data_IF_917167138126
#
_entry.id   IF_917167138126
#
_cell.length_a   1.000
_cell.length_b   1.000
_cell.length_c   1.000
_cell.angle_alpha   90.00
_cell.angle_beta   90.00
_cell.angle_gamma   90.00
#
_symmetry.space_group_name_H-M   'P 1'
#
loop_
_entity.id
_entity.type
_entity.pdbx_description
1 polymer ?
#
# COMPACT_ATOMS: atom_id res chain seq x y z
N UNK A 1 -59.97 18.08 -33.28
CA UNK A 1 -59.59 19.47 -32.70
C UNK A 1 -58.91 19.29 -31.84
N UNK A 2 -57.72 19.45 -31.86
CA UNK A 2 -56.98 20.57 -31.50
C UNK A 2 -56.10 21.40 -32.19
N UNK A 3 -54.99 22.31 -32.11
CA UNK A 3 -54.29 23.53 -32.52
C UNK A 3 -52.65 22.56 -33.06
N UNK A 4 -52.88 22.74 -34.72
CA UNK A 4 -51.45 23.25 -35.48
C UNK A 4 -50.20 24.57 -34.94
N UNK A 5 -49.26 23.63 -34.97
CA UNK A 5 -48.21 25.02 -34.72
C UNK A 5 -48.12 25.51 -36.05
N UNK A 6 -47.29 27.16 -35.73
CA UNK A 6 -47.27 27.51 -37.26
C UNK A 6 -45.31 27.54 -37.33
N UNK A 7 -45.36 27.54 -39.42
CA UNK A 7 -43.84 27.17 -39.24
C UNK A 7 -42.89 28.28 -39.29
N UNK A 8 -41.68 27.95 -38.78
CA UNK A 8 -40.41 29.05 -38.70
C UNK A 8 -39.88 29.51 -40.14
N UNK A 9 -40.75 30.11 -40.35
CA UNK A 9 -40.60 30.86 -41.70
C UNK A 9 -40.60 32.84 -41.22
N UNK A 10 -41.14 33.26 -40.15
CA UNK A 10 -41.35 34.66 -40.08
C UNK A 10 -40.44 35.74 -38.67
N UNK A 11 -39.05 35.17 -38.84
CA UNK A 11 -38.09 35.85 -37.80
C UNK A 11 -36.86 36.28 -38.86
N UNK A 12 -37.12 36.46 -40.08
CA UNK A 12 -35.52 36.78 -40.71
C UNK A 12 -35.86 37.87 -41.81
N UNK A 13 -37.28 38.40 -41.68
CA UNK A 13 -37.58 40.05 -42.06
C UNK A 13 -37.37 41.22 -40.70
N UNK A 14 -36.54 42.19 -40.93
CA UNK A 14 -36.42 43.07 -40.26
C UNK A 14 -34.83 42.97 -38.88
N UNK A 15 -33.81 41.79 -39.60
CA UNK A 15 -32.68 42.09 -38.94
C UNK A 15 -31.97 43.51 -39.34
N UNK A 16 -31.33 44.62 -39.03
CA UNK A 16 -30.17 45.18 -39.08
C UNK A 16 -29.35 44.86 -39.82
N UNK A 17 -28.30 45.44 -40.24
CA UNK A 17 -27.24 45.36 -41.13
C UNK A 17 -26.34 44.92 -40.42
N UNK A 18 -26.33 45.76 -39.44
CA UNK A 18 -25.07 45.78 -37.72
C UNK A 18 -25.66 44.50 -36.88
N UNK A 19 -26.84 44.30 -36.96
CA UNK A 19 -27.41 43.12 -35.91
C UNK A 19 -26.72 41.52 -36.76
N UNK A 20 -26.64 41.69 -37.39
CA UNK A 20 -26.28 40.40 -38.70
C UNK A 20 -24.68 40.53 -38.96
N UNK A 21 -24.42 41.20 -38.89
CA UNK A 21 -22.63 41.24 -38.95
C UNK A 21 -22.66 40.67 -37.30
N UNK A 22 -23.07 41.58 -36.19
CA UNK A 22 -22.39 40.76 -34.94
C UNK A 22 -22.68 39.44 -34.63
N UNK A 23 -24.17 38.77 -35.20
CA UNK A 23 -23.98 37.70 -35.30
C UNK A 23 -23.17 36.73 -36.04
N UNK A 24 -23.22 37.79 -37.15
CA UNK A 24 -21.89 36.65 -38.14
C UNK A 24 -20.39 36.56 -37.43
N UNK A 25 -20.25 37.32 -36.12
CA UNK A 25 -18.96 37.67 -35.79
C UNK A 25 -19.11 36.31 -34.57
N UNK A 26 -20.01 36.38 -33.60
CA UNK A 26 -20.20 35.49 -32.61
C UNK A 26 -20.16 34.37 -33.22
N UNK A 27 -20.64 33.48 -34.43
CA UNK A 27 -20.82 32.47 -35.03
C UNK A 27 -18.92 32.34 -35.36
N UNK A 28 -18.43 32.70 -36.05
CA UNK A 28 -17.53 33.30 -36.53
C UNK A 28 -16.18 32.99 -35.09
N UNK A 29 -16.85 33.53 -34.36
CA UNK A 29 -16.00 33.12 -32.39
C UNK A 29 -16.00 32.00 -31.90
N UNK A 30 -17.64 32.02 -32.30
CA UNK A 30 -17.55 30.32 -31.34
C UNK A 30 -17.17 29.85 -32.10
N UNK A 31 -17.06 29.17 -33.68
CA UNK A 31 -16.35 28.33 -34.46
C UNK A 31 -14.41 28.30 -34.34
N UNK A 32 -14.11 29.32 -34.79
CA UNK A 32 -12.54 29.45 -34.08
C UNK A 32 -12.78 29.22 -32.17
N UNK A 33 -13.14 29.59 -31.51
CA UNK A 33 -13.05 29.16 -30.52
C UNK A 33 -13.49 27.38 -30.13
N UNK A 34 -13.97 26.57 -30.93
CA UNK A 34 -14.30 25.17 -30.88
C UNK A 34 -12.73 24.58 -32.15
N UNK A 35 -12.36 25.25 -32.93
CA UNK A 35 -11.29 24.99 -33.06
C UNK A 35 -10.14 24.70 -32.74
N UNK A 36 -9.72 26.13 -32.10
CA UNK A 36 -8.71 26.07 -30.90
C UNK A 36 -8.70 24.96 -29.67
N UNK A 37 -9.90 24.45 -29.62
CA UNK A 37 -10.38 23.45 -28.50
C UNK A 37 -9.89 22.42 -28.75
N UNK A 38 -10.79 22.35 -30.41
CA UNK A 38 -10.34 20.20 -31.12
C UNK A 38 -8.72 20.50 -31.51
N UNK A 39 -8.38 21.47 -31.51
CA UNK A 39 -6.70 21.58 -31.89
C UNK A 39 -6.12 21.32 -30.48
N UNK A 40 -6.34 21.67 -29.18
CA UNK A 40 -6.13 21.52 -28.15
C UNK A 40 -6.16 19.71 -27.86
N UNK A 41 -6.91 19.28 -28.06
CA UNK A 41 -7.50 17.58 -27.78
C UNK A 41 -6.74 17.34 -28.80
N UNK A 42 -6.32 17.83 -30.05
CA UNK A 42 -5.73 16.99 -31.12
C UNK A 42 -3.86 16.73 -31.56
N UNK A 43 -3.84 18.18 -30.41
CA UNK A 43 -2.18 17.78 -30.06
C UNK A 43 -1.88 16.32 -29.05
N UNK A 44 -2.13 15.02 -29.36
CA UNK A 44 -1.74 14.15 -29.14
C UNK A 44 -0.84 13.48 -30.19
N UNK A 45 0.21 14.25 -30.13
CA UNK A 45 1.37 13.83 -31.02
C UNK A 45 1.91 12.44 -30.48
N UNK A 46 2.08 11.73 -31.30
CA UNK A 46 2.69 10.11 -30.48
C UNK A 46 4.25 10.76 -29.90
N UNK A 47 4.19 10.61 -28.44
CA UNK A 47 5.76 10.62 -28.34
C UNK A 47 6.20 9.19 -29.08
N UNK A 48 7.40 9.45 -30.20
CA UNK A 48 7.78 8.79 -30.25
C UNK A 48 8.38 7.46 -29.44
N UNK A 49 7.45 5.97 -30.17
CA UNK A 49 7.69 5.29 -28.78
C UNK A 49 8.88 4.93 -29.19
N UNK A 50 9.69 4.75 -27.27
CA UNK A 50 11.01 4.70 -27.07
C UNK A 50 11.98 3.45 -28.17
N UNK A 51 11.89 3.26 -29.26
CA UNK A 51 12.50 2.28 -29.99
C UNK A 51 13.65 1.16 -29.36
N UNK A 52 12.92 0.12 -28.91
CA UNK A 52 14.10 -0.46 -28.21
C UNK A 52 13.28 -0.97 -26.83
N UNK A 53 12.46 -0.51 -26.56
CA UNK A 53 11.60 -1.05 -24.67
C UNK A 53 10.49 -2.23 -25.26
N UNK A 54 10.97 -3.22 -24.42
CA UNK A 54 9.76 -4.65 -24.63
C UNK A 54 7.93 -3.79 -23.99
N UNK A 55 7.45 -3.91 -24.40
CA UNK A 55 6.02 -3.65 -24.03
C UNK A 55 5.58 -3.92 -22.85
N UNK A 56 5.67 -3.05 -21.54
CA UNK A 56 5.15 -3.45 -20.46
C UNK A 56 3.72 -4.66 -21.05
N UNK A 57 3.44 -5.71 -20.10
CA UNK A 57 2.67 -7.01 -20.79
C UNK A 57 1.17 -6.31 -20.50
N UNK A 58 0.84 -5.58 -21.33
CA UNK A 58 -0.89 -4.78 -21.63
C UNK A 58 -2.24 -6.07 -21.88
N UNK A 59 -1.22 -6.72 -22.55
CA UNK A 59 -1.97 -7.88 -23.07
C UNK A 59 -2.66 -9.31 -21.54
N UNK A 60 -1.59 -9.12 -20.60
CA UNK A 60 -1.73 -10.33 -19.51
C UNK A 60 -2.83 -9.53 -18.69
N UNK A 61 -3.37 -10.73 -18.22
CA UNK A 61 -4.57 -10.59 -16.83
C UNK A 61 -3.04 -9.78 -15.97
N UNK A 62 -3.88 -8.89 -14.98
CA UNK A 62 -3.16 -8.61 -13.52
C UNK A 62 -3.11 -9.75 -12.57
N UNK A 63 -1.96 -10.21 -12.44
CA UNK A 63 -1.43 -11.18 -11.41
C UNK A 63 -2.09 -10.65 -10.25
N UNK A 64 -2.81 -11.75 -8.97
CA UNK A 64 -3.39 -11.31 -8.15
C UNK A 64 -3.40 -12.12 -6.90
N UNK A 65 -2.18 -13.06 -7.07
CA UNK A 65 -1.86 -13.93 -6.18
C UNK A 65 -0.27 -13.71 -5.55
N UNK A 66 -0.38 -12.61 -4.32
CA UNK A 66 1.64 -12.25 -3.96
C UNK A 66 1.41 -12.78 -2.33
N UNK A 67 2.24 -13.00 -2.12
CA UNK A 67 2.79 -13.04 -1.19
C UNK A 67 4.45 -12.18 -0.58
N UNK A 68 3.94 -10.84 0.05
CA UNK A 68 4.98 -9.64 0.31
C UNK A 68 5.45 -9.98 1.42
N UNK A 69 6.60 -10.44 1.64
CA UNK A 69 7.55 -10.69 2.94
C UNK A 69 7.49 -9.31 3.21
N UNK A 70 6.88 -8.32 4.25
CA UNK A 70 7.63 -7.41 4.65
C UNK A 70 8.31 -7.44 5.64
N UNK A 71 9.83 -6.75 5.39
CA UNK A 71 11.05 -7.00 6.06
C UNK A 71 10.93 -5.34 6.97
N UNK A 72 11.45 -5.54 7.67
CA UNK A 72 11.21 -3.88 9.24
C UNK A 72 12.35 -3.10 8.69
N UNK A 73 11.82 -2.15 9.06
CA UNK A 73 12.95 -1.17 8.17
C UNK A 73 12.91 -0.40 6.65
N UNK A 74 12.68 -1.53 5.84
CA UNK A 74 12.83 -1.51 4.57
C UNK A 74 11.83 -0.54 3.44
N UNK A 75 11.28 0.42 3.88
CA UNK A 75 10.12 0.84 3.40
C UNK A 75 8.74 0.10 3.43
N UNK A 76 8.54 -1.15 3.42
CA UNK A 76 7.68 -1.85 3.35
C UNK A 76 6.01 -1.57 3.85
N UNK A 77 6.02 -0.58 4.69
CA UNK A 77 5.17 0.38 4.58
C UNK A 77 4.32 0.50 3.79
N UNK A 78 4.99 1.65 2.87
CA UNK A 78 4.81 1.88 1.22
C UNK A 78 4.29 0.63 0.20
N UNK A 79 5.18 -0.43 0.53
CA UNK A 79 4.92 -1.29 -0.96
C UNK A 79 3.52 -2.10 -0.02
N UNK A 80 3.58 -2.10 1.02
CA UNK A 80 1.79 -3.10 1.80
C UNK A 80 0.91 -1.92 1.26
N UNK A 81 0.97 -0.93 1.27
CA UNK A 81 -0.24 0.24 0.88
C UNK A 81 -0.57 -0.03 -0.14
N UNK A 82 0.21 -0.13 -1.32
CA UNK A 82 0.12 -0.57 -2.48
C UNK A 82 -0.90 -1.72 -2.69
N UNK A 83 0.00 -2.40 -1.73
CA UNK A 83 -0.85 -3.92 -2.12
C UNK A 83 -2.20 -3.68 -1.91
N UNK A 84 -2.75 -3.47 -0.52
CA UNK A 84 -3.80 -3.15 0.29
C UNK A 84 -4.57 -2.48 -0.91
N UNK A 85 -4.65 -1.57 -1.11
CA UNK A 85 -5.22 -0.66 -2.20
C UNK A 85 -5.65 -1.43 -3.69
N UNK A 86 -4.71 -2.08 -3.97
CA UNK A 86 -4.70 -3.17 -5.35
C UNK A 86 -5.77 -4.03 -4.95
N UNK A 87 -5.94 -4.54 -3.86
CA UNK A 87 -6.64 -5.73 -3.46
C UNK A 87 -7.91 -5.38 -3.18
N UNK A 88 -7.95 -3.97 -2.40
CA UNK A 88 -9.35 -2.98 -2.53
C UNK A 88 -9.95 -2.77 -3.56
N UNK A 89 -9.54 -2.28 -4.67
CA UNK A 89 -9.62 -1.77 -5.72
C UNK A 89 -10.18 -2.61 -6.83
N UNK A 90 -9.56 -4.44 -6.52
CA UNK A 90 -9.85 -5.48 -7.20
C UNK A 90 -10.79 -6.62 -6.39
N UNK A 91 -11.12 -6.19 -5.41
CA UNK A 91 -11.86 -6.73 -4.40
C UNK A 91 -10.96 -8.45 -4.36
N UNK A 92 -9.91 -8.13 -3.84
CA UNK A 92 -9.15 -9.19 -4.06
C UNK A 92 -8.87 -9.51 -1.99
N UNK A 93 -8.64 -10.78 -1.87
CA UNK A 93 -8.65 -11.02 -0.29
C UNK A 93 -7.50 -11.02 0.06
N UNK A 94 -7.28 -10.10 1.05
CA UNK A 94 -6.04 -9.61 1.98
C UNK A 94 -6.17 -10.77 3.28
N UNK A 95 -4.68 -11.45 3.29
CA UNK A 95 -4.63 -12.17 4.75
C UNK A 95 -4.19 -10.92 5.58
N UNK A 96 -5.26 -11.30 6.87
CA UNK A 96 -4.72 -10.40 8.09
C UNK A 96 -4.82 -10.91 9.10
N UNK A 97 -4.17 -10.61 10.29
CA UNK A 97 -3.88 -11.15 11.66
C UNK A 97 -4.59 -11.94 12.38
N UNK A 98 -4.56 -12.91 12.49
CA UNK A 98 -5.73 -12.84 14.05
C UNK A 98 -5.61 -11.65 14.88
N UNK A 99 -6.88 -11.60 15.47
CA UNK A 99 -6.60 -10.19 16.91
C UNK A 99 -5.83 -10.77 18.22
N UNK A 100 -5.94 -11.83 18.22
CA UNK A 100 -4.47 -11.75 19.24
C UNK A 100 -3.04 -12.05 18.68
N UNK A 101 -2.60 -11.65 17.76
CA UNK A 101 -1.63 -11.62 16.60
C UNK A 101 -1.09 -10.56 16.50
N UNK A 102 -1.53 -9.53 16.80
CA UNK A 102 -1.23 -8.10 16.43
C UNK A 102 -1.73 -7.49 15.26
N UNK A 103 -0.53 -6.52 14.57
CA UNK A 103 -0.81 -6.42 12.89
C UNK A 103 0.57 -7.05 12.19
N UNK A 104 1.36 -8.17 12.69
CA UNK A 104 2.33 -9.10 12.63
C UNK A 104 2.14 -10.50 12.54
N UNK A 105 1.12 -11.34 12.62
CA UNK A 105 1.11 -12.21 12.81
C UNK A 105 1.65 -13.15 13.89
N UNK A 106 1.86 -12.43 14.35
CA UNK A 106 2.12 -13.35 16.14
C UNK A 106 4.37 -13.37 16.21
N UNK A 107 4.37 -12.16 15.27
CA UNK A 107 6.16 -11.98 14.93
C UNK A 107 6.61 -12.01 16.76
N UNK A 108 7.39 -12.24 16.96
CA UNK A 108 8.54 -13.13 16.55
C UNK A 108 8.77 -14.98 15.57
N UNK A 109 7.56 -15.00 16.06
CA UNK A 109 7.12 -16.87 16.22
C UNK A 109 7.36 -17.16 14.36
N UNK A 110 7.97 -18.39 14.07
CA UNK A 110 7.65 -18.66 12.67
C UNK A 110 6.34 -18.60 12.39
N UNK A 111 5.94 -18.10 11.21
CA UNK A 111 4.61 -17.84 10.69
C UNK A 111 3.93 -19.03 10.57
N UNK A 112 2.29 -19.20 11.13
CA UNK A 112 1.74 -20.16 10.70
C UNK A 112 0.79 -19.71 10.13
N UNK A 113 -0.16 -20.25 9.29
CA UNK A 113 -1.72 -20.25 8.88
C UNK A 113 -2.59 -20.15 9.93
N UNK A 114 -2.39 -20.35 10.92
CA UNK A 114 -3.30 -20.17 12.14
C UNK A 114 -3.07 -18.86 12.47
N UNK A 115 -2.15 -17.94 12.49
CA UNK A 115 -2.19 -16.49 12.79
C UNK A 115 -3.23 -15.53 11.68
N UNK A 116 -3.53 -16.41 11.10
CA UNK A 116 -4.88 -15.70 9.85
C UNK A 116 -6.19 -15.36 10.35
N UNK A 117 -7.02 -14.40 10.00
CA UNK A 117 -8.18 -14.48 10.78
C UNK A 117 -8.57 -15.02 9.40
N UNK A 118 -9.88 -15.95 10.68
CA UNK A 118 -10.56 -16.79 10.11
C UNK A 118 -11.36 -15.76 8.52
N UNK A 119 -12.12 -14.79 8.93
CA UNK A 119 -12.82 -14.07 7.60
C UNK A 119 -11.83 -13.39 6.51
N UNK A 120 -10.79 -13.69 6.50
CA UNK A 120 -9.70 -13.33 5.62
C UNK A 120 -9.18 -14.65 4.63
N UNK A 121 -9.61 -15.77 5.06
CA UNK A 121 -9.24 -16.60 4.03
C UNK A 121 -10.58 -17.40 3.04
N UNK A 122 -10.37 -18.00 2.07
CA UNK A 122 -8.58 -17.95 1.58
C UNK A 122 -8.32 -16.72 0.80
N UNK A 123 -7.26 -16.22 1.06
CA UNK A 123 -6.22 -15.27 0.85
C UNK A 123 -5.98 -15.49 -0.40
N UNK A 124 -5.58 -14.12 -1.24
CA UNK A 124 -4.41 -13.98 -2.34
C UNK A 124 -3.48 -12.87 -2.27
N UNK A 125 -3.38 -12.20 -1.18
CA UNK A 125 -2.78 -11.29 -0.78
C UNK A 125 -2.01 -11.55 0.55
N UNK A 126 -0.81 -11.64 0.91
CA UNK A 126 -0.21 -11.28 2.19
C UNK A 126 0.51 -10.20 2.27
N UNK A 127 0.55 -9.06 3.01
CA UNK A 127 1.68 -8.29 3.09
C UNK A 127 1.85 -7.88 4.48
N UNK A 128 1.81 -7.81 5.22
CA UNK A 128 2.31 -7.71 6.65
C UNK A 128 3.60 -8.73 7.14
N UNK A 129 3.91 -8.05 8.31
CA UNK A 129 5.59 -8.20 8.96
C UNK A 129 4.62 -9.92 9.48
N UNK A 130 5.94 -10.99 9.22
CA UNK A 130 5.88 -11.99 9.94
C UNK A 130 6.79 -12.57 9.84
N UNK A 131 7.45 -13.78 10.51
CA UNK A 131 9.09 -14.48 10.60
C UNK A 131 9.14 -15.52 9.38
N UNK A 132 9.46 -15.21 8.43
CA UNK A 132 9.27 -16.14 6.68
C UNK A 132 9.27 -17.23 7.49
N UNK A 133 8.24 -18.24 6.93
CA UNK A 133 7.88 -19.80 6.89
C UNK A 133 7.46 -20.44 5.46
N UNK A 134 8.62 -20.85 4.51
CA UNK A 134 7.69 -21.28 3.22
C UNK A 134 6.81 -22.21 3.26
N UNK A 135 6.76 -23.53 4.04
CA UNK A 135 6.19 -24.39 4.17
C UNK A 135 4.52 -23.85 4.22
N UNK A 136 4.22 -23.05 5.72
CA UNK A 136 3.04 -22.58 5.80
C UNK A 136 2.38 -22.00 4.82
N UNK A 137 2.80 -20.46 3.95
CA UNK A 137 2.35 -19.74 3.28
C UNK A 137 2.45 -20.53 1.44
N UNK A 138 3.03 -21.70 1.39
CA UNK A 138 2.17 -22.39 0.64
C UNK A 138 1.08 -23.39 0.92
N UNK A 139 0.66 -23.41 1.40
CA UNK A 139 -0.53 -24.37 2.49
C UNK A 139 -1.40 -23.34 2.36
N UNK A 140 -1.01 -21.91 2.63
CA UNK A 140 -2.50 -20.92 3.14
C UNK A 140 -2.45 -20.28 1.62
N UNK A 141 -1.53 -19.59 0.78
CA UNK A 141 -1.83 -19.25 -0.42
C UNK A 141 -1.76 -20.06 -2.22
N UNK A 142 -2.29 -19.59 -2.77
CA UNK A 142 -2.77 -20.25 -3.83
C UNK A 142 -1.65 -20.21 -4.54
N UNK A 143 -1.28 -22.13 -5.99
CA UNK A 143 -0.16 -22.47 -6.18
C UNK A 143 0.55 -21.20 -7.44
N UNK A 144 -0.02 -20.05 -7.86
CA UNK A 144 0.17 -19.04 -8.68
C UNK A 144 1.24 -18.27 -7.70
N UNK A 145 0.77 -18.36 -6.82
CA UNK A 145 1.42 -16.87 -6.18
C UNK A 145 3.17 -16.73 -6.14
N UNK A 146 3.22 -15.31 -6.72
CA UNK A 146 4.39 -14.38 -6.75
C UNK A 146 5.03 -14.07 -5.28
N UNK A 147 5.87 -14.71 -4.72
CA UNK A 147 7.22 -14.23 -3.37
C UNK A 147 8.13 -13.40 -4.01
N UNK A 148 7.51 -12.24 -3.05
CA UNK A 148 8.77 -10.81 -3.04
C UNK A 148 8.45 -10.12 -1.61
N UNK A 149 10.01 -9.44 -1.81
CA UNK A 149 10.21 -8.99 -0.24
C UNK A 149 11.41 -7.81 -0.48
N UNK A 150 11.42 -7.06 0.30
CA UNK A 150 12.52 -5.78 -0.11
C UNK A 150 13.06 -5.90 0.98
N UNK A 151 14.93 -5.35 0.60
CA UNK A 151 15.94 -5.62 1.17
C UNK A 151 15.92 -3.78 1.48
N UNK A 152 16.89 -3.44 2.28
CA UNK A 152 17.64 -2.12 2.95
C UNK A 152 18.84 -2.13 3.36
N UNK A 153 19.58 -1.39 2.46
CA UNK A 153 21.26 -1.71 2.89
C UNK A 153 21.73 -1.50 4.30
N UNK A 154 22.12 -2.26 5.59
CA UNK A 154 21.92 -2.76 6.49
C UNK A 154 22.73 -1.55 7.40
N UNK A 155 23.64 -0.56 7.00
CA UNK A 155 23.98 0.72 7.94
C UNK A 155 22.91 1.51 7.91
N UNK A 156 21.97 2.11 6.94
CA UNK A 156 20.77 2.45 6.88
C UNK A 156 19.81 1.97 7.85
N UNK A 157 19.66 0.60 7.49
CA UNK A 157 18.38 -0.10 8.23
C UNK A 157 18.47 -0.61 9.82
N UNK A 158 20.11 -0.74 10.15
CA UNK A 158 20.39 -0.67 11.22
C UNK A 158 19.95 0.49 12.16
N UNK A 159 20.80 1.73 12.36
CA UNK A 159 20.42 3.05 12.39
C UNK A 159 18.81 3.37 12.78
N UNK A 160 18.05 2.76 11.93
CA UNK A 160 16.77 3.01 12.13
C UNK A 160 15.77 1.89 12.80
N UNK A 161 16.26 0.88 12.84
CA UNK A 161 16.18 0.00 14.19
C UNK A 161 16.49 0.23 15.26
N UNK A 162 17.80 0.69 15.78
CA UNK A 162 18.55 1.13 17.04
C UNK A 162 17.54 2.25 17.36
N UNK A 163 17.32 3.35 16.38
CA UNK A 163 16.84 4.41 16.95
C UNK A 163 15.11 3.90 17.66
N UNK A 164 15.02 3.57 16.72
CA UNK A 164 13.39 3.00 16.33
C UNK A 164 12.57 2.50 17.88
N UNK A 165 13.66 1.09 17.99
CA UNK A 165 13.56 0.13 19.12
C UNK A 165 14.09 0.34 20.21
N UNK A 166 14.66 1.60 20.35
CA UNK A 166 15.66 1.84 22.06
C UNK A 166 14.82 1.22 23.12
N UNK A 167 13.68 2.07 22.90
CA UNK A 167 12.66 1.59 24.28
C UNK A 167 11.90 0.20 24.55
N UNK A 168 12.35 -0.38 23.50
CA UNK A 168 11.56 -1.73 23.65
C UNK A 168 13.03 -3.13 23.83
N UNK A 169 13.90 -3.02 22.92
CA UNK A 169 15.27 -4.04 22.48
C UNK A 169 15.65 -3.86 23.63
N UNK A 170 15.93 -5.06 24.29
CA UNK A 170 16.67 -5.08 25.55
C UNK A 170 18.28 -4.74 25.77
N UNK A 171 18.82 -4.97 24.57
CA UNK A 171 19.79 -4.93 24.04
C UNK A 171 20.34 -3.55 23.78
N UNK A 172 19.49 -2.70 22.75
CA UNK A 172 19.68 -1.29 22.79
C UNK A 172 19.06 -0.39 24.19
N UNK A 173 17.98 -0.73 24.84
CA UNK A 173 18.01 0.04 26.27
C UNK A 173 18.93 0.06 27.23
N UNK A 174 19.60 -1.08 27.54
CA UNK A 174 20.86 -1.02 28.05
C UNK A 174 22.19 -0.04 27.78
N UNK A 175 22.31 0.24 26.76
CA UNK A 175 22.93 1.30 26.20
C UNK A 175 23.18 2.67 26.42
N UNK A 176 24.51 3.00 27.22
CA UNK A 176 23.86 4.27 27.85
C UNK A 176 23.89 5.02 26.80
N UNK A 177 23.53 6.77 27.45
CA UNK A 177 22.81 7.74 26.47
C UNK A 177 21.96 7.43 24.95
N UNK A 178 21.87 5.97 25.08
CA UNK A 178 21.14 5.39 23.99
C UNK A 178 22.51 5.89 22.44
N UNK A 179 23.92 5.73 22.75
CA UNK A 179 24.76 5.91 21.97
C UNK A 179 24.89 4.98 20.77
N UNK A 180 24.91 4.77 19.22
CA UNK A 180 25.20 3.60 18.69
C UNK A 180 26.66 3.10 19.16
N UNK A 181 27.37 3.74 18.60
CA UNK A 181 29.10 3.83 18.88
C UNK A 181 29.11 3.28 20.37
N UNK A 182 28.95 3.48 21.35
CA UNK A 182 28.97 2.57 22.57
C UNK A 182 28.38 0.96 22.64
N UNK A 183 27.09 0.90 21.95
CA UNK A 183 26.77 -0.36 21.31
C UNK A 183 27.70 -1.23 20.47
N UNK A 184 28.13 -0.43 19.33
CA UNK A 184 29.28 -1.49 18.38
C UNK A 184 30.38 -1.23 18.85
N UNK A 185 31.27 -0.65 19.93
CA UNK A 185 32.27 -0.81 20.78
C UNK A 185 32.64 -1.90 21.40
N UNK A 186 31.24 -2.26 21.78
CA UNK A 186 31.24 -3.96 22.69
C UNK A 186 30.03 -4.51 22.17
N UNK A 187 29.46 -4.79 21.42
CA UNK A 187 28.21 -5.68 20.84
C UNK A 187 27.73 -6.62 22.28
N UNK A 188 28.43 -7.63 22.13
CA UNK A 188 28.04 -8.77 23.21
C UNK A 188 27.95 -8.26 24.61
N UNK A 189 28.39 -6.89 24.89
CA UNK A 189 27.85 -6.37 26.33
C UNK A 189 26.66 -6.08 26.41
N UNK A 190 25.99 -5.73 25.61
CA UNK A 190 24.88 -5.22 25.36
C UNK A 190 23.68 -6.78 24.66
N UNK A 191 24.21 -7.09 24.02
CA UNK A 191 22.98 -8.46 23.15
C UNK A 191 23.00 -9.37 23.39
N UNK A 192 21.93 -10.42 23.89
CA UNK A 192 21.89 -11.67 24.19
C UNK A 192 20.99 -12.38 23.61
N UNK A 193 20.80 -13.15 22.50
CA UNK A 193 20.25 -13.83 21.54
C UNK A 193 18.80 -14.09 22.28
N UNK A 194 18.43 -14.70 23.19
CA UNK A 194 17.20 -14.79 23.48
C UNK A 194 16.32 -14.29 24.36
N UNK A 195 16.92 -12.49 24.46
CA UNK A 195 15.99 -11.47 24.94
C UNK A 195 14.85 -11.33 24.05
N UNK A 196 13.97 -10.61 24.95
CA UNK A 196 12.70 -10.27 23.75
C UNK A 196 13.08 -8.96 23.33
N UNK A 197 12.48 -9.01 21.80
CA UNK A 197 12.81 -8.20 20.84
C UNK A 197 14.21 -8.27 20.42
N UNK A 198 15.24 -9.15 20.79
CA UNK A 198 16.85 -9.47 20.56
C UNK A 198 17.12 -9.17 18.95
N UNK A 199 16.33 -9.57 17.72
CA UNK A 199 15.69 -9.99 16.95
C UNK A 199 16.28 -8.59 15.99
N UNK A 200 15.88 -7.31 16.31
CA UNK A 200 16.13 -5.98 16.15
C UNK A 200 17.46 -5.61 16.18
N UNK A 201 18.33 -6.19 16.70
CA UNK A 201 19.46 -5.91 17.19
C UNK A 201 20.95 -6.96 16.45
N UNK A 202 20.48 -7.58 15.85
CA UNK A 202 21.75 -8.35 15.08
C UNK A 202 21.07 -9.30 13.63
N UNK A 203 21.68 -9.20 12.72
CA UNK A 203 21.39 -9.79 10.99
C UNK A 203 19.51 -9.76 11.16
N UNK A 204 18.58 -8.63 11.44
CA UNK A 204 16.82 -8.79 11.57
C UNK A 204 16.85 -9.15 10.44
N UNK A 205 17.34 -8.93 8.87
CA UNK A 205 16.68 -9.30 7.56
C UNK A 205 16.81 -10.58 7.40
N UNK A 206 17.97 -11.43 7.90
CA UNK A 206 17.79 -12.99 7.56
C UNK A 206 17.15 -13.13 8.66
N UNK A 207 17.03 -13.10 9.90
CA UNK A 207 15.96 -13.22 10.39
C UNK A 207 14.39 -13.12 10.00
N UNK A 208 13.82 -11.79 9.59
CA UNK A 208 12.72 -12.06 9.05
C UNK A 208 12.19 -12.97 8.02
N UNK A 209 13.49 -13.53 6.80
CA UNK A 209 13.27 -14.34 6.29
C UNK A 209 13.54 -15.78 6.39
N UNK A 210 13.31 -16.11 7.66
CA UNK A 210 13.38 -16.83 8.49
C UNK A 210 14.38 -18.38 9.12
N UNK A 211 15.69 -16.87 8.74
CA UNK A 211 17.01 -17.58 9.00
C UNK A 211 17.49 -17.58 10.67
N UNK A 212 18.80 -18.30 10.97
CA UNK A 212 19.30 -18.03 12.09
C UNK A 212 20.01 -16.46 12.18
N UNK A 213 19.88 -15.58 12.56
CA UNK A 213 20.55 -14.62 12.38
C UNK A 213 21.82 -14.64 13.61
N UNK A 214 21.96 -15.70 14.38
CA UNK A 214 23.06 -15.60 15.43
C UNK A 214 23.94 -16.73 15.03
N UNK A 215 23.77 -17.04 13.67
CA UNK A 215 24.73 -18.14 12.88
C UNK A 215 26.16 -17.71 13.15
N UNK A 216 27.07 -18.33 13.08
CA UNK A 216 28.47 -17.60 12.82
C UNK A 216 28.75 -17.56 11.31
N UNK A 217 28.95 -16.21 11.19
CA UNK A 217 29.30 -15.81 9.71
C UNK A 217 30.84 -16.93 9.74
N UNK A 218 31.52 -17.23 9.96
CA UNK A 218 32.37 -17.82 9.62
C UNK A 218 32.05 -19.21 9.41
N UNK A 219 30.53 -19.69 9.26
CA UNK A 219 30.54 -21.01 8.81
C UNK A 219 30.31 -20.64 6.72
N UNK A 220 31.19 -21.23 6.22
CA UNK A 220 30.73 -21.02 4.89
C UNK A 220 29.95 -21.57 4.13
N UNK A 221 29.18 -22.52 4.58
CA UNK A 221 28.21 -23.36 3.79
C UNK A 221 26.54 -22.83 3.89
N UNK A 222 26.19 -21.78 5.14
CA UNK A 222 25.44 -21.46 5.69
C UNK A 222 24.76 -20.67 5.19
N UNK A 223 25.29 -19.44 4.77
CA UNK A 223 24.62 -18.06 3.90
C UNK A 223 24.83 -18.38 2.77
N UNK A 224 25.46 -19.05 1.54
CA UNK A 224 25.58 -19.66 0.49
C UNK A 224 24.50 -20.48 0.06
N UNK A 225 23.93 -20.97 1.17
CA UNK A 225 22.39 -22.35 0.95
C UNK A 225 21.46 -21.55 1.58
N UNK A 226 21.67 -20.49 1.86
CA UNK A 226 20.37 -19.85 2.40
C UNK A 226 20.29 -18.84 1.57
N UNK A 227 21.13 -18.01 0.88
CA UNK A 227 21.02 -17.50 -0.37
C UNK A 227 20.71 -18.27 -1.56
N UNK A 228 20.77 -19.33 -1.73
CA UNK A 228 19.70 -20.48 -3.12
C UNK A 228 18.45 -20.40 -2.86
N UNK A 229 18.15 -20.47 -1.54
CA UNK A 229 17.16 -21.25 -0.80
C UNK A 229 16.22 -19.89 -1.18
N UNK A 230 16.75 -19.04 -0.99
CA UNK A 230 15.62 -17.25 -0.84
C UNK A 230 15.63 -17.09 -2.64
N UNK A 231 16.82 -16.94 -3.40
CA UNK A 231 16.24 -16.72 -4.81
C UNK A 231 15.66 -17.67 -5.76
N UNK A 232 15.07 -18.94 -4.45
CA UNK A 232 14.43 -19.92 -5.19
C UNK A 232 12.71 -19.55 -5.50
N UNK A 233 12.92 -19.33 -4.12
CA UNK A 233 11.69 -18.98 -3.59
C UNK A 233 10.77 -17.23 -3.98
N UNK A 234 11.95 -16.16 -4.26
CA UNK A 234 11.53 -15.17 -4.39
C UNK A 234 11.74 -14.42 -5.79
N UNK A 235 10.34 -14.40 -6.38
CA UNK A 235 10.59 -14.05 -7.99
C UNK A 235 11.16 -12.62 -7.85
N UNK A 236 11.59 -11.74 -6.92
CA UNK A 236 11.66 -10.63 -7.15
C UNK A 236 11.96 -9.98 -5.25
N UNK A 237 13.16 -9.59 -5.43
CA UNK A 237 13.50 -8.70 -3.83
C UNK A 237 13.88 -7.36 -4.19
N UNK A 238 13.07 -6.30 -3.57
CA UNK A 238 13.28 -5.17 -4.16
C UNK A 238 14.48 -4.30 -3.02
N UNK A 239 14.93 -3.57 -3.54
CA UNK A 239 16.05 -2.72 -2.72
C UNK A 239 15.25 -1.17 -2.34
N UNK A 240 15.62 -0.77 -1.47
CA UNK A 240 14.80 0.37 -0.76
C UNK A 240 15.43 1.67 -1.58
N UNK A 241 16.82 1.53 -1.93
CA UNK A 241 17.96 2.55 -2.49
C UNK A 241 16.89 2.79 -3.74
N UNK A 242 16.81 1.48 -4.69
CA UNK A 242 16.02 1.96 -6.07
C UNK A 242 14.50 1.43 -6.10
N UNK A 243 13.90 2.80 -4.87
CA UNK A 243 12.70 1.99 -4.83
C UNK A 243 11.90 2.79 -6.16
N UNK A 244 12.22 3.55 -6.99
CA UNK A 244 11.01 3.88 -7.74
C UNK A 244 11.83 2.55 -8.74
N UNK A 245 12.74 2.06 -9.22
CA UNK A 245 12.80 0.77 -10.04
C UNK A 245 12.86 -0.28 -9.80
N UNK A 246 12.87 -0.54 -8.50
CA UNK A 246 11.81 -1.72 -7.90
C UNK A 246 10.37 -1.64 -7.84
N UNK A 247 9.80 -0.73 -7.72
CA UNK A 247 8.38 -0.47 -8.45
C UNK A 247 7.96 -1.03 -9.81
N UNK A 248 9.08 -0.59 -10.48
CA UNK A 248 9.38 -0.59 -11.99
C UNK A 248 8.80 -2.39 -12.42
N UNK A 249 9.72 -2.83 -11.95
CA UNK A 249 10.25 -4.32 -11.78
C UNK A 249 8.74 -5.05 -11.25
N UNK A 250 8.12 -5.00 -10.05
CA UNK A 250 7.32 -4.87 -9.69
C UNK A 250 5.26 -5.25 -10.06
N UNK A 251 5.39 -3.95 -10.97
CA UNK A 251 4.70 -3.37 -11.83
C UNK A 251 4.86 -4.24 -13.19
N UNK A 252 5.93 -4.82 -13.78
CA UNK A 252 5.98 -5.52 -14.82
C UNK A 252 6.09 -6.95 -14.33
N UNK A 253 6.48 -7.63 -13.26
CA UNK A 253 6.22 -9.32 -12.65
C UNK A 253 5.04 -9.04 -12.41
N UNK A 254 4.16 -8.28 -12.04
CA UNK A 254 2.51 -8.57 -11.85
C UNK A 254 1.77 -7.90 -12.74
N UNK A 255 1.76 -7.91 -13.89
CA UNK A 255 1.79 -7.15 -14.80
C UNK A 255 0.36 -5.76 -14.70
N UNK A 256 0.54 -5.22 -13.95
CA UNK A 256 -0.17 -4.22 -13.68
C UNK A 256 0.23 -2.54 -13.82
N UNK A 257 -0.64 -1.78 -14.13
CA UNK A 257 -0.75 -0.60 -14.52
C UNK A 257 0.07 0.29 -13.72
N UNK A 258 0.27 1.84 -14.52
CA UNK A 258 1.35 1.87 -13.60
C UNK A 258 0.63 2.97 -12.56
N UNK A 259 -0.72 3.28 -12.43
CA UNK A 259 -2.21 3.99 -11.39
C UNK A 259 -2.15 2.66 -10.14
N UNK A 260 -1.64 1.58 -10.12
CA UNK A 260 -1.78 0.60 -9.72
C UNK A 260 -0.24 0.38 -8.39
N UNK A 261 0.83 1.41 -8.97
CA UNK A 261 2.08 1.24 -8.11
C UNK A 261 1.98 2.61 -7.43
N UNK A 262 1.31 3.33 -7.53
CA UNK A 262 1.63 5.02 -7.34
C UNK A 262 1.31 4.97 -6.19
N UNK A 263 2.14 6.02 -5.01
CA UNK A 263 2.52 5.88 -3.78
C UNK A 263 2.42 7.29 -3.42
N UNK A 264 2.22 7.46 -2.06
CA UNK A 264 3.12 8.44 -1.10
C UNK A 264 4.18 7.71 0.11
N UNK A 265 5.14 7.90 0.57
CA UNK A 265 6.06 7.45 1.51
C UNK A 265 5.32 7.63 2.70
N UNK A 266 5.17 6.40 3.46
CA UNK A 266 4.42 6.44 4.56
C UNK A 266 5.47 5.79 5.71
N UNK A 267 5.30 6.09 7.26
CA UNK A 267 5.93 5.71 8.30
C UNK A 267 6.73 6.40 8.17
N UNK A 268 7.74 7.42 7.46
CA UNK A 268 9.02 8.22 7.91
C UNK A 268 8.99 8.62 8.87
N UNK A 269 10.40 7.99 9.33
CA UNK A 269 10.87 9.22 10.25
C UNK A 269 11.20 10.73 9.90
N UNK A 270 10.80 11.52 11.23
CA UNK A 270 11.08 13.04 11.30
C UNK A 270 12.51 13.16 11.36
N UNK A 271 13.26 14.13 10.85
CA UNK A 271 14.45 14.74 10.45
C UNK A 271 14.89 14.63 11.63
N UNK A 272 14.31 14.78 13.51
CA UNK A 272 15.22 15.02 15.20
C UNK A 272 15.38 12.90 15.15
N UNK A 273 14.51 12.24 14.67
CA UNK A 273 14.29 10.98 14.87
C UNK A 273 15.33 9.82 13.91
N UNK A 274 16.37 10.94 13.10
CA UNK A 274 17.35 10.36 12.16
C UNK A 274 18.76 10.38 12.58
N UNK A 275 19.72 9.38 12.81
CA UNK A 275 21.22 9.90 13.42
C UNK A 275 21.68 9.95 12.20
N UNK A 276 22.82 10.63 12.50
CA UNK A 276 23.71 10.44 11.39
C UNK A 276 24.66 9.80 11.29
N UNK A 277 25.14 8.72 10.05
CA UNK A 277 26.13 8.33 10.55
C UNK A 277 26.86 8.53 9.40
N UNK A 278 28.06 9.69 10.13
CA UNK A 278 29.07 10.33 8.99
C UNK A 278 30.26 10.02 9.28
N UNK A 279 30.52 8.99 10.19
CA UNK A 279 31.92 7.97 9.98
C UNK A 279 31.81 6.82 9.12
N UNK A 280 32.52 6.72 8.01
CA UNK A 280 32.98 5.17 7.44
C UNK A 280 33.31 4.31 8.59
N UNK A 281 34.09 4.65 9.44
CA UNK A 281 34.65 3.70 10.51
C UNK A 281 33.13 2.88 11.27
N UNK A 282 32.16 3.57 11.49
CA UNK A 282 30.65 3.69 12.49
C UNK A 282 30.07 2.70 11.41
N UNK A 283 30.42 2.36 9.88
CA UNK A 283 29.42 1.85 9.17
C UNK A 283 30.19 0.48 8.66
N UNK A 284 31.22 0.88 8.71
CA UNK A 284 31.81 -0.80 8.70
C UNK A 284 31.75 -1.09 9.84
N UNK A 285 31.73 -0.76 11.57
CA UNK A 285 31.30 -1.57 12.69
C UNK A 285 29.94 -2.38 12.34
N UNK A 286 29.32 -1.35 12.32
CA UNK A 286 27.57 -1.69 11.75
C UNK A 286 27.87 -3.03 10.58
N UNK A 287 28.44 -2.92 9.50
CA UNK A 287 28.10 -3.94 8.82
C UNK A 287 29.19 -5.05 9.37
N UNK A 288 29.74 -5.54 10.16
CA UNK A 288 30.55 -6.10 11.12
C UNK A 288 29.79 -6.76 11.90
N UNK A 289 29.15 -5.97 12.61
CA UNK A 289 28.07 -6.95 13.59
C UNK A 289 27.09 -7.11 12.73
N UNK A 290 26.23 -6.93 11.99
CA UNK A 290 25.52 -7.69 11.10
C UNK A 290 26.26 -8.18 9.80
N UNK A 291 27.23 -8.97 9.85
CA UNK A 291 27.90 -9.59 8.89
C UNK A 291 26.87 -10.09 7.79
N UNK A 292 26.42 -11.48 8.18
CA UNK A 292 25.31 -11.88 7.34
C UNK A 292 24.17 -11.21 7.02
N UNK A 293 23.37 -10.39 7.45
CA UNK A 293 22.58 -9.14 6.65
C UNK A 293 23.55 -8.25 5.47
N UNK A 294 24.70 -7.89 6.01
CA UNK A 294 25.45 -7.06 4.62
C UNK A 294 25.67 -8.02 3.51
N UNK A 295 26.22 -9.76 3.79
CA UNK A 295 26.39 -10.28 2.69
C UNK A 295 25.18 -10.49 1.67
N UNK A 296 23.91 -10.48 2.86
CA UNK A 296 23.21 -10.79 1.97
C UNK A 296 22.04 -9.58 1.63
N UNK A 297 22.69 -8.56 1.17
CA UNK A 297 22.34 -7.48 0.91
C UNK A 297 22.69 -7.38 -0.52
N UNK A 298 24.22 -7.31 -0.18
CA UNK A 298 25.00 -6.90 -1.26
C UNK A 298 24.64 -8.07 -2.42
N UNK A 299 24.25 -9.59 -2.33
CA UNK A 299 23.92 -10.31 -3.07
C UNK A 299 22.81 -10.37 -3.60
N UNK A 300 21.39 -9.41 -2.68
CA UNK A 300 20.45 -9.55 -3.66
C UNK A 300 20.73 -7.73 -4.54
N UNK A 301 21.30 -7.27 -3.74
CA UNK A 301 21.78 -6.02 -4.48
C UNK A 301 22.01 -6.17 -6.10
N UNK A 302 23.25 -7.43 -5.86
CA UNK A 302 23.69 -7.80 -7.37
C UNK A 302 22.40 -8.42 -8.01
N UNK A 303 21.48 -9.38 -7.51
CA UNK A 303 20.59 -10.08 -8.41
C UNK A 303 19.80 -9.08 -9.14
N UNK A 304 19.46 -7.97 -8.06
CA UNK A 304 18.56 -6.54 -8.43
C UNK A 304 18.95 -6.10 -9.69
N UNK A 305 19.93 -5.87 -9.80
CA UNK A 305 20.89 -5.22 -10.54
C UNK A 305 20.76 -5.94 -12.02
N UNK A 306 21.14 -7.37 -11.68
CA UNK A 306 20.90 -8.45 -12.87
C UNK A 306 19.96 -7.94 -13.93
N UNK A 307 18.37 -8.44 -12.70
CA UNK A 307 17.46 -8.18 -13.03
C UNK A 307 16.55 -7.12 -13.83
N UNK A 308 17.47 -5.61 -13.55
CA UNK A 308 17.21 -4.56 -14.19
C UNK A 308 18.26 -4.42 -15.79
N UNK A 309 19.35 -5.23 -15.47
CA UNK A 309 19.70 -5.36 -16.91
C UNK A 309 19.11 -6.56 -17.67
N UNK A 310 18.63 -7.23 -17.58
CA UNK A 310 17.34 -8.38 -18.35
C UNK A 310 16.42 -8.03 -18.58
N UNK A 311 15.96 -6.59 -17.98
CA UNK A 311 14.47 -5.90 -18.11
C UNK A 311 14.78 -4.90 -19.17
N UNK A 312 16.35 -4.23 -19.30
CA UNK A 312 16.86 -2.84 -20.25
C UNK A 312 16.78 -2.07 -19.03
N UNK A 313 18.12 -1.28 -19.12
CA UNK A 313 18.88 -0.75 -18.01
C UNK A 313 18.26 0.59 -18.59
N UNK A 314 17.71 1.22 -19.62
CA UNK A 314 17.34 2.65 -20.05
C UNK A 314 15.86 2.40 -19.93
N UNK A 315 15.42 1.09 -20.00
CA UNK A 315 13.62 1.41 -20.09
C UNK A 315 13.08 1.10 -18.97
N UNK A 316 13.80 0.58 -18.04
CA UNK A 316 13.80 0.93 -16.59
C UNK A 316 13.50 2.04 -15.87
N UNK A 317 14.93 2.90 -16.11
CA UNK A 317 15.14 4.09 -16.26
C UNK A 317 13.69 5.12 -16.59
N UNK A 318 13.37 5.15 -18.04
CA UNK A 318 12.36 5.58 -18.62
C UNK A 318 11.55 5.66 -17.75
N UNK A 319 10.94 4.35 -17.39
CA UNK A 319 9.40 3.74 -16.80
C UNK A 319 9.85 4.13 -15.32
N UNK A 320 10.82 4.47 -14.47
CA UNK A 320 11.04 4.79 -13.16
C UNK A 320 10.67 6.84 -13.05
N UNK A 321 11.21 7.15 -14.48
CA UNK A 321 10.76 8.55 -14.58
C UNK A 321 9.23 8.74 -14.96
N UNK A 322 9.01 8.08 -15.55
CA UNK A 322 7.20 8.31 -15.88
C UNK A 322 6.39 7.68 -14.91
N UNK A 323 6.84 6.58 -13.69
CA UNK A 323 6.06 6.51 -12.56
C UNK A 323 6.50 8.05 -11.73
N UNK A 324 7.83 8.49 -11.76
CA UNK A 324 7.94 9.66 -10.81
C UNK A 324 6.48 11.01 -10.85
N UNK A 325 6.64 11.31 -12.67
CA UNK A 325 5.88 11.92 -13.13
C UNK A 325 4.37 12.12 -13.24
N UNK A 326 4.04 10.43 -13.08
CA UNK A 326 2.34 10.59 -12.44
C UNK A 326 2.48 10.17 -10.70
N UNK A 327 3.53 9.98 -10.14
CA UNK A 327 3.04 10.29 -8.79
C UNK A 327 2.92 11.99 -8.52
N UNK A 328 3.65 12.28 -8.83
CA UNK A 328 3.74 13.75 -8.68
C UNK A 328 2.85 14.87 -9.01
N UNK A 329 2.02 13.71 -9.83
CA UNK A 329 0.63 14.42 -10.41
C UNK A 329 -0.53 13.89 -9.49
N UNK A 330 -0.42 13.16 -9.52
CA UNK A 330 -1.38 11.93 -7.71
C UNK A 330 -1.03 13.15 -6.74
N UNK A 331 -0.01 13.19 -6.19
CA UNK A 331 0.28 14.27 -5.26
C UNK A 331 0.06 15.37 -5.32
N UNK A 332 -0.19 16.22 -6.15
CA UNK A 332 -0.55 17.83 -6.69
C UNK A 332 -2.55 17.22 -6.58
N UNK A 333 -2.95 16.62 -6.67
CA UNK A 333 -4.39 16.36 -6.35
C UNK A 333 -4.75 15.76 -5.42
N UNK A 334 -4.01 15.28 -4.58
CA UNK A 334 -4.75 14.63 -3.52
C UNK A 334 -4.08 15.75 -2.34
N UNK A 335 -3.07 16.41 -2.63
CA UNK A 335 -2.69 17.37 -1.50
C UNK A 335 -3.17 18.70 -1.77
N UNK A 336 -3.37 19.37 -3.03
CA UNK A 336 -3.11 20.31 -3.40
C UNK A 336 -1.97 21.01 -3.75
N UNK A 337 -0.80 20.48 -4.05
CA UNK A 337 0.38 20.26 -3.96
C UNK A 337 1.29 19.10 -3.77
N UNK A 338 2.85 20.07 -3.31
CA UNK A 338 3.89 18.60 -2.36
C UNK A 338 3.31 18.50 -1.05
N UNK A 339 3.34 17.46 -0.92
CA UNK A 339 2.63 16.91 0.28
C UNK A 339 3.35 17.50 1.81
N UNK A 340 2.84 18.27 2.45
CA UNK A 340 3.67 17.86 4.18
C UNK A 340 3.95 17.72 4.75
N UNK A 341 4.78 17.55 5.12
CA UNK A 341 5.08 16.51 6.31
C UNK A 341 4.65 16.90 8.01
N UNK A 342 3.86 15.88 8.42
CA UNK A 342 3.10 16.60 9.90
C UNK A 342 3.52 15.49 10.92
N UNK A 343 4.10 16.11 12.36
CA UNK A 343 4.21 15.42 13.60
C UNK A 343 2.71 14.83 13.96
N UNK A 344 2.40 13.54 14.30
CA UNK A 344 1.36 12.85 14.34
C UNK A 344 0.46 13.53 15.47
N UNK A 345 0.77 14.41 16.32
CA UNK A 345 -0.20 15.04 17.08
C UNK A 345 -0.66 16.58 15.99
N UNK A 346 -0.28 16.40 14.94
CA UNK A 346 -0.67 17.96 13.95
C UNK A 346 -1.91 17.11 13.12
N UNK A 347 -1.63 15.93 12.93
CA UNK A 347 -2.58 15.31 11.88
C UNK A 347 -4.10 15.61 12.49
N UNK A 348 -4.88 16.32 11.75
CA UNK A 348 -6.26 16.32 12.43
C UNK A 348 -7.31 14.80 12.08
N UNK A 349 -7.00 14.53 10.86
CA UNK A 349 -7.49 13.36 10.66
C UNK A 349 -6.91 12.13 11.61
N UNK A 350 -7.44 11.64 12.31
CA UNK A 350 -6.79 10.72 13.50
C UNK A 350 -6.84 9.39 12.80
N UNK A 351 -7.61 8.84 11.34
CA UNK A 351 -6.88 8.16 10.62
C UNK A 351 -6.09 8.07 9.96
N UNK A 352 -5.34 9.17 9.81
CA UNK A 352 -3.80 9.36 9.17
C UNK A 352 -3.02 9.89 9.94
N UNK A 353 -3.27 9.39 11.40
CA UNK A 353 -2.13 9.67 12.74
C UNK A 353 -0.94 8.04 12.28
N UNK A 354 0.29 8.28 11.79
CA UNK A 354 0.87 7.17 12.11
C UNK A 354 1.38 6.83 13.59
N UNK A 355 1.38 5.70 13.73
CA UNK A 355 1.67 4.79 15.30
C UNK A 355 3.24 5.36 15.33
N UNK A 356 3.13 5.98 16.66
CA UNK A 356 4.50 6.37 17.75
C UNK A 356 5.05 5.34 18.36
N UNK A 357 6.56 4.94 17.82
CA UNK A 357 6.64 4.16 19.52
C UNK A 357 7.33 4.23 20.39
N UNK A 358 7.66 5.89 20.37
CA UNK A 358 8.10 6.48 21.63
C UNK A 358 7.79 7.51 21.78
N UNK A 359 8.08 8.35 22.80
CA UNK A 359 8.36 10.05 23.13
C UNK A 359 9.18 10.44 22.17
N UNK A 360 10.52 9.46 22.04
CA UNK A 360 12.07 9.95 21.24
C UNK A 360 11.75 9.46 19.99
N UNK A 361 11.07 9.15 19.17
CA UNK A 361 11.05 8.91 17.84
C UNK A 361 9.84 9.30 17.34
N UNK A 362 9.84 10.24 16.52
CA UNK A 362 8.67 11.01 15.48
C UNK A 362 8.64 10.07 14.21
N UNK A 363 7.29 9.48 14.18
CA UNK A 363 6.89 9.78 12.74
C UNK A 363 5.80 10.57 12.40
N UNK A 364 6.15 10.60 11.18
CA UNK A 364 5.26 11.70 10.54
C UNK A 364 4.34 10.92 9.49
N UNK A 365 3.31 11.88 9.22
CA UNK A 365 2.34 11.91 7.92
C UNK A 365 1.91 12.95 7.24
N UNK A 366 0.90 12.85 6.87
CA UNK A 366 0.40 14.03 5.93
C UNK A 366 -1.40 14.49 6.67
N UNK A 367 -1.50 15.76 6.65
CA UNK A 367 -2.71 15.96 6.47
C UNK A 367 -3.55 15.90 4.96
N UNK A 368 -4.56 15.84 5.04
CA UNK A 368 -5.35 16.03 3.49
C UNK A 368 -6.30 16.61 3.42
N UNK A 369 -6.21 18.14 2.23
CA UNK A 369 -7.17 18.90 2.06
C UNK A 369 -9.08 17.98 2.15
N UNK A 370 -9.86 19.12 2.24
CA UNK A 370 -10.97 19.13 2.16
C UNK A 370 -11.52 18.87 0.58
N UNK A 371 -12.16 17.91 0.10
CA UNK A 371 -12.52 17.24 -1.40
C UNK A 371 -12.87 18.40 -1.75
N UNK A 372 -13.99 19.62 -1.11
CA UNK A 372 -14.40 20.67 -1.62
C UNK A 372 -13.87 21.99 -1.24
N UNK A 373 -12.82 22.68 -1.72
CA UNK A 373 -12.42 23.91 -0.60
C UNK A 373 -13.28 24.64 0.44
N UNK A 374 -13.28 24.56 1.49
CA UNK A 374 -14.06 25.14 2.27
C UNK A 374 -15.56 24.97 2.52
N UNK A 375 -15.95 23.29 2.01
CA UNK A 375 -17.36 22.94 2.40
C UNK A 375 -17.39 22.06 3.28
N UNK A 376 -16.46 21.73 4.35
CA UNK A 376 -15.97 21.12 4.75
C UNK A 376 -15.81 19.43 4.53
N UNK A 377 -16.27 19.19 3.49
CA UNK A 377 -16.33 17.69 2.87
C UNK A 377 -15.44 17.10 3.00
N UNK A 378 -15.37 15.42 3.46
CA UNK A 378 -14.36 14.80 3.32
C UNK A 378 -13.19 14.71 2.40
N UNK A 379 -11.96 14.37 2.46
CA UNK A 379 -11.10 14.14 1.81
C UNK A 379 -11.64 12.98 0.86
N UNK A 380 -11.20 13.47 -0.74
CA UNK A 380 -11.65 12.02 -1.39
C UNK A 380 -11.02 10.78 -1.23
N UNK A 381 -11.50 9.59 -1.08
CA UNK A 381 -11.57 8.71 -0.62
C UNK A 381 -9.79 7.66 -1.42
N UNK A 382 -9.71 7.76 -2.73
CA UNK A 382 -8.37 7.28 -2.71
C UNK A 382 -7.57 7.46 -2.17
N UNK A 383 -7.27 9.49 -1.93
CA UNK A 383 -6.44 9.87 -1.52
C UNK A 383 -6.12 9.49 0.18
N UNK A 384 -7.39 9.22 0.59
CA UNK A 384 -7.62 9.33 2.20
C UNK A 384 -6.69 7.80 2.24
N UNK A 385 -6.86 6.68 1.13
CA UNK A 385 -6.23 5.28 1.21
C UNK A 385 -4.53 5.50 0.88
N UNK A 386 -4.60 6.07 -0.04
CA UNK A 386 -2.88 6.36 -0.18
C UNK A 386 -2.03 6.92 0.74
N UNK A 387 -2.86 7.84 1.60
CA UNK A 387 -2.16 8.33 2.97
C UNK A 387 -2.52 7.57 4.17
N UNK A 388 -3.18 6.10 3.60
CA UNK A 388 -3.76 5.77 5.27
C UNK A 388 -2.28 4.43 6.02
N UNK A 389 -1.99 4.99 7.38
CA UNK A 389 -1.00 4.22 7.47
C UNK A 389 -1.31 2.43 8.04
N UNK A 390 -0.21 1.79 7.61
CA UNK A 390 -0.52 0.12 7.89
C UNK A 390 -1.82 -0.39 9.11
N UNK A 391 -1.98 0.34 10.04
CA UNK A 391 -2.38 -0.44 11.49
C UNK A 391 -4.01 0.19 11.24
N UNK A 392 -4.06 1.14 10.44
CA UNK A 392 -5.31 1.80 10.52
C UNK A 392 -5.94 1.02 9.12
N UNK A 393 -4.88 1.05 7.85
CA UNK A 393 -5.79 0.09 6.86
C UNK A 393 -5.86 -1.55 7.08
N UNK A 394 -4.79 -1.75 7.68
CA UNK A 394 -5.18 -3.86 8.02
C UNK A 394 -6.21 -3.79 8.89
N UNK A 395 -7.14 -2.76 9.73
CA UNK A 395 -8.25 -3.14 10.61
C UNK A 395 -9.34 -2.09 9.40
N UNK A 396 -9.11 -1.46 8.81
CA UNK A 396 -10.15 -1.14 7.82
C UNK A 396 -10.50 -2.33 6.61
N UNK A 397 -9.56 -2.89 6.58
CA UNK A 397 -9.15 -3.97 5.49
C UNK A 397 -9.76 -5.09 6.40
N UNK A 398 -9.82 -5.67 7.27
CA UNK A 398 -10.31 -6.73 8.21
C UNK A 398 -12.18 -6.30 8.36
N UNK A 399 -12.34 -5.45 8.80
CA UNK A 399 -13.97 -4.59 8.65
C UNK A 399 -14.32 -5.16 7.35
N UNK A 400 -13.94 -4.61 6.92
CA UNK A 400 -14.30 -4.53 5.05
C UNK A 400 -14.71 -6.38 4.65
N UNK A 401 -13.57 -6.60 4.94
CA UNK A 401 -13.60 -8.42 4.66
C UNK A 401 -14.62 -9.14 5.50
N UNK A 402 -14.44 -8.87 6.72
CA UNK A 402 -15.42 -9.39 7.43
C UNK A 402 -17.03 -9.39 7.24
N UNK A 403 -17.31 -8.31 6.79
CA UNK A 403 -18.46 -7.82 6.17
C UNK A 403 -19.07 -8.62 5.28
N UNK A 404 -18.03 -8.57 3.73
CA UNK A 404 -18.38 -9.65 2.98
C UNK A 404 -18.40 -11.22 3.20
N UNK A 405 -17.56 -11.47 4.14
CA UNK A 405 -17.64 -12.82 4.66
C UNK A 405 -19.21 -13.05 5.48
N UNK A 406 -19.30 -12.08 5.82
CA UNK A 406 -20.74 -12.61 7.04
C UNK A 406 -21.76 -12.47 5.92
N UNK A 407 -21.61 -11.16 4.73
CA UNK A 407 -23.06 -11.74 4.03
C UNK A 407 -22.88 -12.25 3.00
N UNK A 408 -21.55 -13.07 2.95
CA UNK A 408 -21.73 -14.85 1.75
C UNK A 408 -22.31 -15.80 2.74
N UNK A 409 -22.11 -15.44 3.93
CA UNK A 409 -22.62 -16.66 5.00
C UNK A 409 -23.93 -16.63 5.28
N UNK A 410 -24.65 -15.57 4.51
CA UNK A 410 -26.14 -15.39 5.54
C UNK A 410 -26.59 -15.97 4.30
N UNK A 411 -27.92 -17.15 4.49
CA UNK A 411 -28.76 -17.76 3.90
C UNK A 411 -29.21 -16.73 2.86
N UNK A 412 -29.91 -17.29 1.91
CA UNK A 412 -30.92 -16.18 0.87
C UNK A 412 -32.13 -16.77 1.71
N UNK A 413 -32.99 -15.50 2.95
CA UNK A 413 -34.01 -15.98 3.35
C UNK A 413 -35.04 -15.94 2.20
N UNK A 414 -35.71 -16.71 1.84
CA UNK A 414 -36.50 -17.12 0.99
C UNK A 414 -37.79 -16.16 1.06
N UNK A 415 -38.32 -15.28 0.37
CA UNK A 415 -39.64 -14.37 0.62
C UNK A 415 -40.45 -15.31 1.06
N UNK A 416 -41.63 -15.20 2.44
CA UNK A 416 -42.60 -15.69 2.38
C UNK A 416 -43.86 -15.73 1.31
N UNK A 417 -43.78 -16.91 0.74
CA UNK A 417 -44.61 -17.20 -0.37
C UNK A 417 -46.14 -15.65 0.24
N UNK A 418 -46.58 -14.92 -1.08
CA UNK A 418 -47.39 -14.27 -0.79
C UNK A 418 -48.53 -14.71 -0.03
N UNK A 419 -48.84 -14.44 0.84
CA UNK A 419 -50.41 -15.23 1.80
C UNK A 419 -51.62 -15.04 0.67
N UNK A 420 -52.36 -16.08 0.29
CA UNK A 420 -53.52 -16.07 -0.71
C UNK A 420 -54.36 -15.66 0.36
N UNK A 421 -55.11 -14.68 -0.05
CA UNK A 421 -56.32 -13.84 0.63
C UNK A 421 -57.02 -14.78 1.18
N UNK A 422 -57.13 -14.64 2.77
CA UNK A 422 -58.40 -15.66 3.11
C UNK A 422 -59.62 -15.41 2.86
N UNK A 423 -60.49 -15.94 2.71
CA UNK A 423 -61.78 -15.74 2.61
C UNK A 423 -62.49 -14.92 3.75
N UNK A 424 -63.22 -13.80 3.69
CA UNK A 424 -63.96 -12.98 4.51
C UNK A 424 -64.81 -13.95 5.59
N UNK A 425 -64.58 -14.41 6.87
CA UNK A 425 -65.50 -15.12 7.78
C UNK A 425 -66.59 -14.41 7.85
N UNK A 426 -67.54 -14.74 7.91
CA UNK A 426 -69.24 -13.70 7.90
C UNK A 426 -69.35 -13.36 9.63
N UNK A 427 -69.42 -11.89 9.77
CA UNK A 427 -69.95 -11.91 11.04
C UNK A 427 -70.83 -12.54 11.72
N UNK A 428 -71.03 -12.97 13.00
CA UNK A 428 -72.16 -13.67 13.70
C UNK A 428 -73.08 -12.15 14.05
N UNK A 429 -74.53 -12.52 13.90
CA UNK A 429 -75.26 -11.34 14.23
C UNK A 429 -75.34 -11.53 15.66
N UNK A 430 -75.23 -10.14 16.64
CA UNK A 430 -75.80 -9.51 17.40
C UNK A 430 -77.13 -9.99 17.47
N UNK A 431 -77.42 -10.83 19.41
CA UNK A 431 -78.56 -10.69 19.98
C UNK A 431 -78.19 -9.37 20.88
N UNK A 432 -79.35 -8.94 21.40
CA UNK A 432 -79.85 -8.32 22.28
C UNK A 432 -79.58 -8.38 23.37
N UNK A 433 -78.81 -7.26 24.34
CA UNK A 433 -79.35 -6.83 25.84
C UNK A 433 -79.64 -8.09 26.97
N UNK A 434 -79.18 -7.57 27.88
CA UNK A 434 -79.82 -7.45 29.48
C UNK A 434 -79.25 -7.01 30.90
N UNK A 435 -79.39 -6.64 31.77
CA UNK A 435 -78.05 -6.06 32.12
C UNK A 435 -78.16 -6.36 33.77
N UNK A 436 -76.99 -5.58 34.67
CA UNK A 436 -76.59 -5.65 35.86
C UNK A 436 -75.92 -6.51 36.83
N UNK A 437 -75.15 -6.52 37.53
CA UNK A 437 -75.36 -5.36 38.95
C UNK A 437 -73.52 -5.39 39.62
N UNK A 438 -73.41 -4.79 40.51
CA UNK A 438 -72.26 -4.46 41.61
C UNK A 438 -70.77 -4.12 41.02
#
# INVERSE_FOLDING_TARGET
>A
MPYALPPLHCALKTMSRKKALLLLLLLVLSTLSLLIHQSTHLNWSPKPSSLGCPPAPSSRPKHTSVAFLKTHKTAGTTVQNILFRFAEQHNVTVALPHHACDHQFCYPRNFSARFVHPHTLPPRIIASHLRFQRQELRRLMPNDTLYVTILREPVAMFESLFTYYNQYCAAFKRVPNASMEAFLANPLAFYRPQEKFSMYAHNTLLYDLGGDNDHSPADPAYLPHFLRQMEEVFSLVMIAEYFDESLVLLRRLLAWDLEDVLYVKLNMRGPRSKGNISSEALAAHIRTWNALDAQLYDHFNATFWRKVAEAGRECVAEEARALRRARDQLLRRCFGGQPQLRPATQIKNKELRPWQPSSKVDIVGYDLPPAVPGSGAPPDERCLKLAMPEVQYSRYLLRKQSLRTRRRAMPHRPLPPRAVPRPVRPLPLRHPAMPKAA
#
